data_IF_715474723419
#
_entry.id   IF_715474723419
#
_cell.length_a   1.000
_cell.length_b   1.000
_cell.length_c   1.000
_cell.angle_alpha   90.00
_cell.angle_beta   90.00
_cell.angle_gamma   90.00
#
_symmetry.space_group_name_H-M   'P 1'
#
loop_
_entity.id
_entity.type
_entity.pdbx_description
1 polymer ?
#
# COMPACT_ATOMS: atom_id res chain seq x y z
N UNK A 1 3.70 -13.61 20.15
CA UNK A 1 3.66 -12.57 20.74
C UNK A 1 3.23 -11.69 19.82
N UNK A 2 2.10 -11.24 19.47
CA UNK A 2 1.99 -9.59 19.11
C UNK A 2 3.20 -8.80 20.04
N UNK A 3 3.85 -8.13 19.47
CA UNK A 3 4.41 -7.28 20.44
C UNK A 3 3.09 -5.64 20.66
N UNK A 4 2.84 -5.58 21.61
CA UNK A 4 1.84 -4.37 21.87
C UNK A 4 2.53 -2.75 21.48
N UNK A 5 2.24 -2.99 19.96
CA UNK A 5 2.94 -1.61 19.01
C UNK A 5 2.23 -0.88 19.40
N UNK A 6 2.15 0.11 20.50
CA UNK A 6 1.52 1.30 20.09
C UNK A 6 1.08 1.39 18.69
N UNK A 7 -0.41 1.15 18.24
CA UNK A 7 -0.60 1.82 17.19
C UNK A 7 -1.12 3.15 17.21
N UNK A 8 -0.75 4.44 16.57
CA UNK A 8 -0.72 5.26 16.89
C UNK A 8 -2.14 5.39 15.90
N UNK A 9 -3.25 5.97 16.20
CA UNK A 9 -4.51 6.65 15.73
C UNK A 9 -4.25 6.64 14.31
N UNK A 10 -4.81 5.92 13.02
CA UNK A 10 -4.23 6.98 12.05
C UNK A 10 -4.76 8.36 12.16
N UNK A 11 -4.49 9.37 11.21
CA UNK A 11 -4.35 10.12 11.06
C UNK A 11 -5.78 10.47 10.04
N UNK A 12 -5.65 9.80 9.44
CA UNK A 12 -6.78 9.16 8.33
C UNK A 12 -7.70 8.13 8.80
N UNK A 13 -8.74 8.14 8.43
CA UNK A 13 -10.13 7.50 8.59
C UNK A 13 -9.80 6.50 7.24
N UNK A 14 -9.81 5.16 7.26
CA UNK A 14 -10.40 3.78 6.24
C UNK A 14 -11.47 3.81 6.37
N UNK A 15 -12.11 3.08 5.21
CA UNK A 15 -13.26 2.54 4.97
C UNK A 15 -12.86 1.34 5.23
N UNK A 16 -12.26 0.33 4.85
CA UNK A 16 -12.08 -1.07 4.92
C UNK A 16 -11.18 -1.36 6.26
N UNK A 17 -11.53 -2.26 6.74
CA UNK A 17 -10.15 -2.78 7.25
C UNK A 17 -9.02 -3.65 6.40
N UNK A 18 -7.56 -3.71 7.26
CA UNK A 18 -6.38 -4.16 5.99
C UNK A 18 -6.46 -5.50 6.01
N UNK A 19 -6.49 -5.26 4.92
CA UNK A 19 -5.95 -6.55 4.16
C UNK A 19 -4.99 -7.78 4.43
N UNK A 20 -5.00 -9.16 3.82
CA UNK A 20 -4.25 -9.67 4.31
C UNK A 20 -2.58 -9.64 4.04
N UNK A 21 -2.54 -8.47 2.72
CA UNK A 21 -1.44 -8.13 2.52
C UNK A 21 -0.83 -7.08 3.07
N UNK A 22 -1.73 -6.51 3.43
CA UNK A 22 -0.94 -5.38 5.03
C UNK A 22 -0.72 -5.73 6.17
N UNK A 23 -1.44 -7.00 6.83
CA UNK A 23 -1.37 -7.47 7.68
C UNK A 23 0.09 -8.76 7.63
N UNK A 24 0.50 -9.04 6.41
CA UNK A 24 1.70 -9.89 6.34
C UNK A 24 2.76 -9.14 6.29
N UNK A 25 2.84 -7.76 5.75
CA UNK A 25 3.76 -6.88 5.48
C UNK A 25 4.04 -6.01 7.06
N UNK A 26 2.98 -5.78 7.71
CA UNK A 26 3.01 -5.46 9.08
C UNK A 26 3.56 -6.19 10.23
N UNK A 27 3.68 -7.41 9.89
CA UNK A 27 4.03 -8.73 10.68
C UNK A 27 5.59 -9.21 10.56
N UNK A 28 5.90 -9.14 8.89
CA UNK A 28 6.96 -9.41 8.50
C UNK A 28 8.22 -8.03 8.68
N UNK A 29 7.23 -6.89 8.63
CA UNK A 29 8.56 -5.79 8.41
C UNK A 29 9.18 -5.43 7.13
N UNK A 30 8.25 -6.04 5.78
CA UNK A 30 8.61 -5.83 4.72
C UNK A 30 7.77 -4.48 3.97
N UNK A 31 8.13 -4.38 2.69
CA UNK A 31 7.39 -3.28 1.57
C UNK A 31 6.20 -3.77 1.56
N UNK A 32 5.11 -3.02 0.56
CA UNK A 32 4.45 -3.99 0.50
C UNK A 32 4.47 -3.51 -1.46
N UNK A 33 3.99 -4.41 -2.66
CA UNK A 33 4.29 -3.67 -4.00
C UNK A 33 2.83 -3.99 -4.58
N UNK A 34 2.11 -2.92 -5.18
CA UNK A 34 1.07 -3.50 -5.95
C UNK A 34 1.24 -3.26 -7.77
N UNK A 35 0.72 -4.62 -8.01
CA UNK A 35 1.09 -4.78 -9.51
C UNK A 35 -0.16 -3.81 -9.92
N UNK A 36 0.49 -3.00 -10.98
CA UNK A 36 -0.54 -2.09 -11.91
C UNK A 36 -0.35 -2.84 -13.63
N UNK A 37 -1.41 -3.39 -13.91
CA UNK A 37 -0.87 -3.36 -15.68
C UNK A 37 -1.62 -2.27 -16.47
N UNK A 38 -1.10 -1.57 -17.30
CA UNK A 38 -1.11 -0.57 -18.12
C UNK A 38 -2.08 -1.10 -19.57
N UNK A 39 -2.67 -0.01 -20.10
CA UNK A 39 -3.91 -0.32 -21.46
C UNK A 39 -2.73 -0.98 -22.53
N UNK A 40 -1.64 -1.03 -22.79
CA UNK A 40 -0.65 -1.32 -23.54
C UNK A 40 -0.31 -2.48 -23.12
N UNK A 41 -0.47 -3.19 -22.39
CA UNK A 41 0.12 -4.58 -21.85
C UNK A 41 1.44 -4.68 -20.93
N UNK A 42 1.68 -3.07 -20.13
CA UNK A 42 3.22 -2.75 -19.63
C UNK A 42 2.43 -3.18 -18.23
N UNK A 43 3.86 -3.94 -17.72
CA UNK A 43 2.77 -4.07 -16.19
C UNK A 43 4.40 -3.16 -15.09
N UNK A 44 3.77 -2.85 -14.17
CA UNK A 44 4.93 -2.10 -12.98
C UNK A 44 4.48 -2.06 -11.93
N UNK A 45 5.36 -2.23 -11.26
CA UNK A 45 5.29 -2.58 -9.55
C UNK A 45 5.45 -1.45 -8.62
N UNK A 46 4.56 -1.10 -8.30
CA UNK A 46 4.64 0.38 -7.26
C UNK A 46 4.67 -0.23 -5.45
N UNK A 47 5.63 0.24 -5.24
CA UNK A 47 5.82 0.29 -3.37
C UNK A 47 4.99 0.95 -2.60
N UNK A 48 4.24 0.57 -1.83
CA UNK A 48 2.69 1.13 -1.37
C UNK A 48 3.10 1.09 -0.01
N UNK A 49 2.15 1.92 1.03
CA UNK A 49 1.60 1.99 2.35
C UNK A 49 0.29 1.45 2.28
N UNK A 50 -0.29 1.06 3.85
CA UNK A 50 -1.07 1.05 4.12
C UNK A 50 -2.24 2.47 4.23
N UNK A 51 -1.68 3.40 3.91
CA UNK A 51 -1.90 4.55 4.21
C UNK A 51 -2.07 5.41 2.75
N UNK A 52 -1.71 4.53 1.45
CA UNK A 52 -1.32 5.45 0.23
C UNK A 52 -2.67 5.66 -0.27
N UNK A 53 -2.83 7.29 -0.88
CA UNK A 53 -3.93 7.07 -1.38
C UNK A 53 -4.09 6.62 -3.04
N UNK A 54 -5.01 6.52 -3.39
CA UNK A 54 -5.13 6.19 -5.00
C UNK A 54 -4.28 7.70 -5.52
N UNK A 55 -4.70 8.31 -5.86
CA UNK A 55 -4.37 9.88 -6.44
C UNK A 55 -3.09 9.82 -6.35
N UNK A 56 -2.36 9.89 -5.45
CA UNK A 56 -0.71 9.16 -4.97
C UNK A 56 -0.23 8.47 -6.08
N UNK A 57 -0.77 7.06 -6.22
CA UNK A 57 -0.68 5.97 -6.81
C UNK A 57 -0.39 6.73 -8.51
N UNK A 58 -1.51 7.05 -8.86
CA UNK A 58 -1.86 7.58 -9.83
C UNK A 58 -1.10 8.59 -10.61
N UNK A 59 -0.77 9.50 -9.76
CA UNK A 59 0.84 10.37 -9.85
C UNK A 59 1.51 10.08 -9.74
N UNK A 60 2.02 8.74 -9.33
CA UNK A 60 3.86 8.35 -9.51
C UNK A 60 3.46 7.42 -10.89
N UNK A 61 2.56 6.56 -11.20
CA UNK A 61 2.11 5.63 -12.45
C UNK A 61 2.23 6.80 -13.81
N UNK A 62 1.72 8.07 -13.69
CA UNK A 62 1.48 8.65 -14.63
C UNK A 62 2.90 9.56 -15.01
N UNK A 63 4.23 9.90 -13.73
CA UNK A 63 5.29 10.20 -13.40
C UNK A 63 6.34 9.48 -14.54
N UNK A 64 5.89 8.63 -14.50
CA UNK A 64 6.75 7.17 -15.48
C UNK A 64 6.44 7.22 -16.75
N UNK A 65 5.36 8.08 -17.36
CA UNK A 65 5.20 7.93 -19.05
C UNK A 65 5.69 9.58 -19.21
#
# INVERSE_FOLDING_TARGET
>A
MCEDRVVLEPSVRRLYPPSLLEWRINYTGTHMGIKLTFPDGILSIFHVGSFTRAETLAGMALALR
#
